data_IF_218686800139
#
_entry.id   IF_218686800139
#
_cell.length_a   1.000
_cell.length_b   1.000
_cell.length_c   1.000
_cell.angle_alpha   90.00
_cell.angle_beta   90.00
_cell.angle_gamma   90.00
#
_symmetry.space_group_name_H-M   'P 1'
#
loop_
_entity.id
_entity.type
_entity.pdbx_description
1 polymer ?
#
# COMPACT_ATOMS: atom_id res chain seq x y z
N UNK A 1 3.51 -5.01 44.89
CA UNK A 1 3.84 -3.52 44.11
C UNK A 1 5.05 -3.71 43.34
N UNK A 2 4.63 -3.67 41.84
CA UNK A 2 4.31 -2.85 40.70
C UNK A 2 5.72 -2.79 40.02
N UNK A 3 6.33 -2.55 39.45
CA UNK A 3 5.99 -3.13 37.73
C UNK A 3 6.55 -3.17 36.71
N UNK A 4 5.92 -2.98 35.59
CA UNK A 4 6.88 -2.83 34.68
C UNK A 4 8.36 -3.37 34.19
N UNK A 5 8.83 -3.88 32.82
CA UNK A 5 8.19 -3.58 31.58
C UNK A 5 8.21 -4.38 30.92
N UNK A 6 6.58 -4.58 30.33
CA UNK A 6 6.59 -5.46 28.77
C UNK A 6 6.94 -4.38 27.84
N UNK A 7 8.03 -4.65 27.48
CA UNK A 7 8.83 -3.81 26.33
C UNK A 7 8.14 -4.68 24.69
N UNK A 8 7.31 -4.04 24.15
CA UNK A 8 6.92 -4.30 22.53
C UNK A 8 5.74 -5.37 21.76
N UNK A 9 5.01 -5.14 22.50
CA UNK A 9 3.71 -6.53 22.03
C UNK A 9 3.17 -5.77 20.83
N UNK A 10 3.12 -4.73 20.25
CA UNK A 10 2.17 -3.82 19.64
C UNK A 10 2.97 -2.84 18.40
N UNK A 11 4.35 -3.04 17.63
CA UNK A 11 4.42 -2.60 16.38
C UNK A 11 4.13 -3.75 15.80
N UNK A 12 4.11 -3.06 14.50
CA UNK A 12 3.78 -3.35 13.09
C UNK A 12 3.44 -3.97 12.03
N UNK A 13 2.88 -5.01 12.57
CA UNK A 13 2.16 -6.15 11.29
C UNK A 13 1.11 -5.52 10.47
N UNK A 14 0.90 -4.41 9.96
CA UNK A 14 -0.19 -3.30 8.98
C UNK A 14 0.81 -3.17 8.08
N UNK A 15 2.05 -2.29 8.19
CA UNK A 15 2.77 -2.13 7.66
C UNK A 15 3.74 -2.57 6.47
N UNK A 16 3.90 -3.56 7.47
CA UNK A 16 4.98 -4.60 6.64
C UNK A 16 4.52 -5.39 5.70
N UNK A 17 3.37 -5.41 5.14
CA UNK A 17 3.26 -6.16 3.87
C UNK A 17 2.56 -5.46 2.91
N UNK A 18 3.05 -4.03 3.00
CA UNK A 18 2.41 -3.30 1.79
C UNK A 18 4.45 -2.73 1.51
N UNK A 19 4.74 -2.35 2.12
CA UNK A 19 6.30 -2.29 2.09
C UNK A 19 7.42 -3.47 1.48
N UNK A 20 7.14 -4.69 1.77
CA UNK A 20 7.52 -5.84 1.59
C UNK A 20 7.21 -6.32 0.06
N UNK A 21 6.12 -5.80 0.00
CA UNK A 21 5.52 -6.22 -1.06
C UNK A 21 5.69 -5.58 -2.43
N UNK A 22 6.10 -4.08 -1.92
CA UNK A 22 7.37 -2.82 -3.26
C UNK A 22 8.26 -3.50 -2.94
N UNK A 23 8.84 -3.69 -2.08
CA UNK A 23 10.59 -4.23 -2.15
C UNK A 23 10.53 -5.66 -3.01
N UNK A 24 9.51 -6.34 -2.55
CA UNK A 24 9.73 -8.06 -3.87
C UNK A 24 9.27 -7.33 -5.28
N UNK A 25 8.45 -6.44 -5.54
CA UNK A 25 7.76 -5.80 -7.05
C UNK A 25 9.24 -5.49 -7.27
N UNK A 26 10.05 -4.46 -6.74
CA UNK A 26 10.90 -3.91 -7.44
C UNK A 26 12.37 -5.44 -7.97
N UNK A 27 12.41 -5.79 -6.56
CA UNK A 27 13.58 -7.29 -6.86
C UNK A 27 13.17 -8.09 -8.04
N UNK A 28 11.49 -8.10 -8.71
CA UNK A 28 11.21 -9.00 -9.52
C UNK A 28 11.07 -8.51 -10.53
N UNK A 29 11.04 -6.63 -10.76
CA UNK A 29 10.96 -6.11 -11.90
C UNK A 29 12.77 -6.12 -12.85
N UNK A 30 13.77 -5.94 -11.65
CA UNK A 30 15.31 -5.96 -11.62
C UNK A 30 16.05 -7.45 -12.45
N UNK A 31 15.21 -8.39 -11.86
CA UNK A 31 15.28 -9.50 -12.72
C UNK A 31 14.85 -10.15 -13.63
N UNK A 32 13.69 -9.71 -14.17
CA UNK A 32 13.21 -9.09 -15.66
C UNK A 32 14.10 -8.90 -16.66
N UNK A 33 13.66 -7.66 -15.77
CA UNK A 33 15.19 -6.86 -17.06
C UNK A 33 16.41 -7.30 -17.13
N UNK A 34 17.32 -8.07 -16.17
CA UNK A 34 18.16 -8.45 -16.24
C UNK A 34 18.14 -9.54 -17.54
N UNK A 35 17.08 -10.17 -17.90
CA UNK A 35 16.89 -10.91 -19.03
C UNK A 35 17.83 -12.50 -19.30
N UNK A 36 18.47 -13.26 -17.85
CA UNK A 36 19.06 -13.88 -17.46
C UNK A 36 18.40 -15.22 -17.05
N UNK A 37 17.25 -15.15 -17.05
CA UNK A 37 16.12 -16.09 -16.41
C UNK A 37 15.77 -16.82 -17.95
N UNK A 38 15.56 -18.16 -17.40
CA UNK A 38 14.63 -19.48 -18.12
C UNK A 38 13.51 -18.85 -17.74
N UNK A 39 12.82 -18.90 -19.38
CA UNK A 39 11.54 -18.76 -19.41
C UNK A 39 9.89 -19.18 -18.65
N UNK A 40 10.52 -19.95 -18.62
CA UNK A 40 9.71 -20.57 -16.97
C UNK A 40 9.67 -19.91 -15.64
N UNK A 41 10.56 -19.43 -15.21
CA UNK A 41 10.75 -18.33 -14.24
C UNK A 41 10.53 -16.98 -14.58
N UNK A 42 10.51 -16.82 -15.77
CA UNK A 42 10.24 -15.38 -16.06
C UNK A 42 8.75 -15.41 -16.29
N UNK A 43 8.26 -16.00 -16.38
CA UNK A 43 6.64 -16.14 -16.08
C UNK A 43 5.78 -16.71 -15.15
N UNK A 44 6.31 -17.06 -13.80
CA UNK A 44 6.18 -16.88 -12.61
C UNK A 44 6.86 -15.72 -12.02
N UNK A 45 7.80 -15.16 -11.94
CA UNK A 45 7.66 -13.80 -11.57
C UNK A 45 7.08 -12.86 -12.14
N UNK A 46 6.99 -12.67 -13.43
CA UNK A 46 5.71 -12.17 -13.70
C UNK A 46 4.36 -12.19 -13.13
N UNK A 47 4.27 -13.28 -12.79
CA UNK A 47 2.71 -13.68 -12.30
C UNK A 47 2.60 -13.48 -11.02
N UNK A 48 4.02 -13.73 -9.94
CA UNK A 48 4.16 -12.71 -8.60
C UNK A 48 3.88 -11.62 -9.00
N UNK A 49 4.67 -10.74 -9.48
CA UNK A 49 4.62 -9.29 -9.68
C UNK A 49 3.08 -8.95 -9.58
N UNK A 50 2.55 -9.43 -10.61
CA UNK A 50 1.04 -8.68 -10.98
C UNK A 50 0.17 -9.47 -9.77
N UNK A 51 0.36 -9.94 -9.01
CA UNK A 51 -0.36 -10.15 -7.80
C UNK A 51 0.32 -9.44 -6.94
N UNK A 52 1.56 -8.82 -6.74
CA UNK A 52 1.80 -8.24 -6.07
C UNK A 52 1.37 -6.62 -6.27
N UNK A 53 1.03 -6.43 -7.36
CA UNK A 53 0.29 -5.20 -7.79
C UNK A 53 -0.60 -4.69 -7.27
N UNK A 54 -1.33 -5.66 -7.02
CA UNK A 54 -3.09 -6.18 -7.16
C UNK A 54 -3.18 -5.87 -5.30
N UNK A 55 -2.07 -6.48 -4.88
CA UNK A 55 -2.37 -6.43 -3.65
C UNK A 55 -1.68 -5.17 -2.85
N UNK A 56 -0.47 -4.27 -3.23
CA UNK A 56 -0.56 -2.91 -3.39
C UNK A 56 -1.66 -2.02 -3.34
N UNK A 57 -2.53 -2.41 -4.42
CA UNK A 57 -3.63 -1.40 -4.79
C UNK A 57 -4.14 -1.31 -3.99
N UNK A 58 -4.83 -2.77 -3.52
CA UNK A 58 -5.90 -3.10 -2.22
C UNK A 58 -5.61 -2.34 -0.80
N UNK A 59 -4.05 -2.48 -0.50
CA UNK A 59 -3.78 -1.93 0.74
C UNK A 59 -3.62 -0.17 0.35
N UNK A 60 -3.67 0.56 -0.79
CA UNK A 60 -3.94 1.80 -0.71
C UNK A 60 -5.45 2.09 -0.71
N UNK A 61 -6.12 1.25 -1.36
CA UNK A 61 -7.67 1.70 -1.20
C UNK A 61 -7.90 1.37 0.06
N UNK A 62 -7.57 0.19 1.38
CA UNK A 62 -8.52 0.22 2.15
C UNK A 62 -7.49 1.76 3.43
N UNK A 63 -6.26 2.43 3.24
CA UNK A 63 -5.90 3.62 3.41
C UNK A 63 -6.51 4.09 3.35
N UNK A 64 -6.91 4.88 1.61
CA UNK A 64 -7.98 6.04 1.13
C UNK A 64 -8.77 5.89 1.78
N UNK A 65 -9.85 4.53 2.07
CA UNK A 65 -11.17 3.96 2.88
C UNK A 65 -11.34 4.58 4.30
N UNK A 66 -10.00 3.88 5.09
CA UNK A 66 -9.87 4.62 6.16
C UNK A 66 -9.53 6.11 6.25
N UNK A 67 -8.99 6.83 5.68
CA UNK A 67 -8.73 8.07 5.48
C UNK A 67 -9.94 8.75 5.48
N UNK A 68 -11.12 8.86 4.10
CA UNK A 68 -12.09 9.40 4.46
C UNK A 68 -13.19 8.98 4.85
N UNK A 69 -13.07 7.85 6.06
CA UNK A 69 -14.14 7.74 7.51
C UNK A 69 -13.55 8.08 8.69
N UNK A 70 -12.21 8.16 8.59
CA UNK A 70 -11.18 9.77 9.72
C UNK A 70 -12.37 10.65 9.64
N UNK A 71 -11.62 11.16 8.10
CA UNK A 71 -12.32 12.18 7.77
C UNK A 71 -13.94 12.78 8.01
N UNK A 72 -14.56 12.41 8.76
CA UNK A 72 -15.98 12.12 9.23
C UNK A 72 -15.96 12.22 10.63
N UNK A 73 -16.64 13.27 10.86
CA UNK A 73 -16.28 13.65 12.34
C UNK A 73 -16.79 15.19 13.60
N UNK A 74 -18.01 15.73 13.44
CA UNK A 74 -18.20 16.42 14.30
C UNK A 74 -18.10 17.66 14.35
N UNK A 75 -17.87 18.73 13.58
CA UNK A 75 -19.58 19.65 13.61
C UNK A 75 -20.34 18.96 12.39
N UNK A 76 -20.11 17.88 11.88
CA UNK A 76 -20.43 17.70 10.45
C UNK A 76 -19.81 18.19 9.17
N UNK A 77 -18.86 18.60 9.43
CA UNK A 77 -18.26 19.33 7.90
C UNK A 77 -16.29 18.27 8.33
N UNK A 78 -16.18 17.82 7.47
CA UNK A 78 -14.80 16.69 6.57
C UNK A 78 -14.58 17.13 5.38
N UNK A 79 -13.89 17.48 4.70
CA UNK A 79 -13.23 17.85 3.16
C UNK A 79 -12.23 16.65 2.92
N UNK A 80 -12.67 15.44 2.21
CA UNK A 80 -11.82 15.08 1.09
C UNK A 80 -12.05 15.74 -0.40
N UNK A 81 -11.19 15.91 -1.28
CA UNK A 81 -11.28 15.53 -2.35
C UNK A 81 -10.86 14.75 -2.94
N UNK A 82 -11.30 13.61 -3.80
CA UNK A 82 -10.43 12.10 -4.35
C UNK A 82 -9.28 12.81 -5.15
N UNK A 83 -8.48 11.66 -5.10
CA UNK A 83 -7.15 12.10 -5.22
C UNK A 83 -6.72 12.27 -7.05
N UNK A 84 -8.00 11.21 -7.87
CA UNK A 84 -7.95 11.24 -8.74
C UNK A 84 -8.97 11.94 -9.59
N UNK A 85 -9.74 13.53 -8.74
CA UNK A 85 -10.10 14.68 -9.77
C UNK A 85 -8.95 15.49 -9.77
N UNK A 86 -9.17 15.65 -11.10
CA UNK A 86 -8.34 17.27 -11.31
C UNK A 86 -8.80 18.10 -10.53
N UNK A 87 -8.09 18.97 -9.87
CA UNK A 87 -9.10 20.59 -8.99
C UNK A 87 -9.77 20.99 -10.01
N UNK A 88 -11.17 20.95 -10.05
CA UNK A 88 -11.81 21.75 -10.63
C UNK A 88 -11.71 22.99 -9.97
N UNK A 89 -10.88 23.95 -10.84
CA UNK A 89 -10.78 25.18 -10.37
C UNK A 89 -12.16 25.91 -10.10
N UNK A 90 -12.65 26.36 -9.75
CA UNK A 90 -14.12 27.29 -9.88
C UNK A 90 -13.78 28.20 -10.48
N UNK A 91 -14.11 28.33 -12.22
CA UNK A 91 -13.94 29.77 -12.60
C UNK A 91 -15.14 29.74 -13.32
N UNK A 92 -15.74 30.57 -12.91
CA UNK A 92 -16.95 31.36 -12.95
C UNK A 92 -17.72 30.82 -12.50
#
# INVERSE_FOLDING_TARGET
>A
MVGAEAQSRTKRKKTENFEEAMKRLEQIVEKLEKGDMPLEQAIEAFTEGVGLVRLCHEKLEEAEKKVQKLVQGEDGRWITTPLDKPLQNNES
#
